data_IF_664105603978
#
_entry.id   IF_664105603978
#
_cell.length_a   1.000
_cell.length_b   1.000
_cell.length_c   1.000
_cell.angle_alpha   90.00
_cell.angle_beta   90.00
_cell.angle_gamma   90.00
#
_symmetry.space_group_name_H-M   'P 1'
#
loop_
_entity.id
_entity.type
_entity.pdbx_description
1 polymer ?
#
# COMPACT_ATOMS: atom_id res chain seq x y z
N UNK A 1 68.29 28.08 7.85
CA UNK A 1 67.41 26.78 8.30
C UNK A 1 67.10 26.23 6.99
N UNK A 2 67.33 24.76 7.33
CA UNK A 2 67.41 23.15 6.38
C UNK A 2 65.68 23.39 5.84
N UNK A 3 65.49 22.96 5.15
CA UNK A 3 64.35 22.41 4.12
C UNK A 3 64.58 20.96 4.25
N UNK A 4 63.78 20.35 5.04
CA UNK A 4 63.54 18.62 4.74
C UNK A 4 62.53 18.10 4.39
N UNK A 5 63.14 17.46 2.89
CA UNK A 5 62.75 16.47 2.26
C UNK A 5 61.65 15.45 2.62
N UNK A 6 60.65 15.35 2.53
CA UNK A 6 59.63 13.59 2.96
C UNK A 6 60.11 13.08 1.98
N UNK A 7 60.41 11.65 2.33
CA UNK A 7 60.71 10.59 1.23
C UNK A 7 59.81 9.87 1.29
N UNK A 8 59.34 9.72 -0.46
CA UNK A 8 58.52 9.37 -1.39
C UNK A 8 58.35 7.77 -1.21
N UNK A 9 58.15 7.07 0.08
CA UNK A 9 58.07 5.65 0.41
C UNK A 9 56.89 5.71 0.95
N UNK A 10 56.33 5.85 1.67
CA UNK A 10 55.21 5.88 2.17
C UNK A 10 53.68 5.68 1.29
N UNK A 11 53.90 6.30 0.07
CA UNK A 11 52.25 6.10 -0.83
C UNK A 11 52.76 4.82 -1.57
N UNK A 12 53.70 3.81 -1.46
CA UNK A 12 53.58 2.86 -2.17
C UNK A 12 52.97 2.01 -1.51
N UNK A 13 52.92 1.60 -0.45
CA UNK A 13 52.06 0.51 0.26
C UNK A 13 50.53 0.83 0.91
N UNK A 14 49.93 1.33 0.04
CA UNK A 14 48.67 2.01 -0.07
C UNK A 14 47.73 1.33 -1.27
N UNK A 15 48.78 1.74 -2.77
CA UNK A 15 48.41 0.94 -3.76
C UNK A 15 48.11 -0.76 -4.27
N UNK A 16 48.48 -1.08 -2.95
CA UNK A 16 48.69 -3.40 -3.16
C UNK A 16 47.67 -3.77 -2.56
N UNK A 17 46.70 -2.90 -1.70
CA UNK A 17 45.37 -3.48 -1.31
C UNK A 17 44.37 -3.52 -2.08
N UNK A 18 44.12 -2.67 -2.90
CA UNK A 18 43.07 -2.61 -3.79
C UNK A 18 42.99 -3.65 -4.95
N UNK A 19 43.91 -4.48 -5.38
CA UNK A 19 43.46 -5.64 -6.71
C UNK A 19 43.79 -6.85 -6.15
N UNK A 20 43.01 -7.35 -5.08
CA UNK A 20 42.90 -8.79 -4.60
C UNK A 20 41.74 -8.85 -4.06
N UNK A 21 40.74 -8.74 -4.56
CA UNK A 21 39.48 -9.33 -3.97
C UNK A 21 38.18 -9.41 -5.34
N UNK A 22 38.83 -9.53 -6.28
CA UNK A 22 37.67 -9.53 -7.59
C UNK A 22 37.57 -10.86 -7.72
N UNK A 23 37.34 -12.31 -7.15
CA UNK A 23 37.28 -13.40 -6.75
C UNK A 23 36.81 -14.13 -6.16
N UNK A 24 35.10 -13.80 -5.68
CA UNK A 24 34.84 -14.85 -5.18
C UNK A 24 33.08 -14.43 -5.31
N UNK A 25 32.14 -14.76 -6.47
CA UNK A 25 31.17 -14.57 -6.85
C UNK A 25 30.61 -15.49 -5.68
N UNK A 26 30.36 -15.17 -4.74
CA UNK A 26 29.07 -15.62 -3.92
C UNK A 26 27.92 -14.90 -4.39
N UNK A 27 26.89 -16.25 -4.72
CA UNK A 27 25.76 -16.35 -5.11
C UNK A 27 24.87 -16.00 -3.49
N UNK A 28 24.93 -14.86 -3.05
CA UNK A 28 24.10 -14.28 -1.75
C UNK A 28 22.81 -15.08 -2.62
N UNK A 29 22.35 -15.92 -2.31
CA UNK A 29 20.30 -15.77 -2.09
C UNK A 29 20.25 -15.04 -0.87
N UNK A 30 19.91 -14.35 -1.01
CA UNK A 30 19.11 -13.19 0.00
C UNK A 30 17.54 -14.11 0.37
N UNK A 31 17.63 -14.98 1.20
CA UNK A 31 16.44 -15.62 1.50
C UNK A 31 15.50 -14.49 1.91
N UNK A 32 14.61 -13.65 0.90
CA UNK A 32 13.46 -13.35 1.28
C UNK A 32 12.86 -14.26 2.16
N UNK A 33 13.15 -14.11 3.58
CA UNK A 33 11.90 -15.18 3.76
C UNK A 33 11.02 -14.02 4.27
N UNK A 34 9.61 -14.76 3.27
CA UNK A 34 8.35 -14.24 3.47
C UNK A 34 8.34 -13.69 4.83
N UNK A 35 8.18 -12.65 5.41
CA UNK A 35 7.48 -12.00 6.64
C UNK A 35 5.76 -12.79 6.28
N UNK A 36 5.40 -13.65 6.94
CA UNK A 36 3.67 -14.07 7.48
C UNK A 36 3.36 -12.67 8.27
N UNK A 37 2.67 -11.97 7.36
CA UNK A 37 1.58 -11.35 8.10
C UNK A 37 1.05 -11.93 9.30
N UNK A 38 1.73 -11.72 10.25
CA UNK A 38 0.60 -12.16 11.84
C UNK A 38 -0.51 -11.37 11.53
N UNK A 39 -1.69 -12.00 11.25
CA UNK A 39 -2.96 -11.17 11.28
C UNK A 39 -3.02 -11.94 12.89
N UNK A 40 -3.41 -10.56 13.25
CA UNK A 40 -4.40 -10.98 14.74
C UNK A 40 -5.85 -11.07 14.16
N UNK A 41 -6.11 -12.44 14.78
CA UNK A 41 -7.64 -12.93 14.38
C UNK A 41 -8.82 -11.27 14.23
N UNK A 42 -9.88 -11.50 13.62
CA UNK A 42 -10.45 -10.21 13.63
C UNK A 42 -11.58 -10.78 14.91
N UNK A 43 -12.13 -9.60 15.58
CA UNK A 43 -12.90 -9.79 16.59
C UNK A 43 -14.27 -10.52 15.83
N UNK A 44 -15.24 -11.39 16.40
CA UNK A 44 -16.53 -11.50 15.98
C UNK A 44 -17.20 -10.13 15.65
N UNK A 45 -17.76 -10.26 14.26
CA UNK A 45 -18.20 -8.95 13.71
C UNK A 45 -19.25 -8.94 14.63
N UNK A 46 -19.87 -7.68 14.51
CA UNK A 46 -21.32 -7.37 15.33
C UNK A 46 -22.11 -6.83 14.44
N UNK A 47 -23.63 -6.95 14.92
CA UNK A 47 -24.89 -6.70 14.05
C UNK A 47 -24.57 -5.17 13.24
N UNK A 48 -23.90 -4.79 13.39
CA UNK A 48 -23.82 -2.81 13.05
C UNK A 48 -22.50 -2.58 12.03
N UNK A 49 -21.28 -3.64 12.32
CA UNK A 49 -19.85 -3.50 11.77
C UNK A 49 -19.96 -3.31 10.38
N UNK A 50 -21.52 -3.44 9.73
CA UNK A 50 -21.80 -3.33 8.17
C UNK A 50 -22.28 -2.24 7.41
N UNK A 51 -22.71 -1.30 8.43
CA UNK A 51 -23.46 -0.49 7.98
C UNK A 51 -23.04 0.45 6.64
N UNK A 52 -22.89 0.58 5.81
CA UNK A 52 -22.42 0.96 4.66
C UNK A 52 -23.30 2.77 4.54
N UNK A 53 -22.57 3.49 4.81
CA UNK A 53 -22.96 4.14 5.17
C UNK A 53 -23.06 5.27 3.33
N UNK A 54 -22.07 5.12 2.41
CA UNK A 54 -22.17 5.64 0.91
C UNK A 54 -21.38 4.73 0.43
N UNK A 55 -21.24 4.80 -1.07
CA UNK A 55 -20.53 4.48 -2.03
C UNK A 55 -20.15 5.49 -3.20
N UNK A 56 -19.11 5.82 -3.37
CA UNK A 56 -18.57 7.00 -4.76
C UNK A 56 -18.11 5.90 -5.57
N UNK A 57 -17.69 5.76 -7.14
CA UNK A 57 -17.45 5.37 -8.12
C UNK A 57 -16.66 6.77 -8.67
N UNK A 58 -15.71 6.89 -9.24
CA UNK A 58 -15.02 7.93 -9.81
C UNK A 58 -14.81 7.42 -11.07
N UNK A 59 -15.07 8.06 -11.87
CA UNK A 59 -15.44 7.54 -13.17
C UNK A 59 -13.91 7.90 -13.74
N UNK A 60 -13.30 8.66 -13.55
CA UNK A 60 -12.01 9.15 -14.20
C UNK A 60 -11.03 8.21 -13.63
N UNK A 61 -10.37 8.14 -12.32
CA UNK A 61 -9.43 7.18 -12.00
C UNK A 61 -10.00 5.77 -11.74
N UNK A 62 -11.79 5.10 -11.46
CA UNK A 62 -11.80 3.89 -12.11
C UNK A 62 -11.88 3.48 -10.54
N UNK A 63 -11.80 3.70 -9.10
CA UNK A 63 -12.08 3.69 -8.07
C UNK A 63 -13.04 3.80 -7.41
N UNK A 64 -13.62 2.42 -7.33
CA UNK A 64 -14.76 2.74 -6.07
C UNK A 64 -14.73 2.53 -4.52
N UNK A 65 -15.18 3.66 -3.84
CA UNK A 65 -14.88 3.84 -2.55
C UNK A 65 -15.91 3.43 -1.90
N UNK A 66 -16.18 3.05 -0.16
CA UNK A 66 -17.27 2.47 0.44
C UNK A 66 -16.17 3.26 1.67
N UNK A 67 -17.51 4.13 2.64
CA UNK A 67 -16.86 3.51 4.09
C UNK A 67 -17.33 2.06 4.59
N UNK A 68 -16.66 1.96 5.74
CA UNK A 68 -16.36 0.81 6.46
C UNK A 68 -16.74 1.55 7.93
N UNK A 69 -17.42 1.56 8.77
CA UNK A 69 -17.39 1.84 10.23
C UNK A 69 -17.48 0.73 10.95
N UNK A 70 -16.15 0.49 11.58
CA UNK A 70 -16.14 -1.00 12.73
C UNK A 70 -16.50 -0.11 14.41
N UNK A 71 -16.82 -1.15 15.10
CA UNK A 71 -16.72 -0.57 16.63
C UNK A 71 -15.35 0.62 16.94
N UNK A 72 -14.07 -0.29 16.13
CA UNK A 72 -13.17 0.34 16.96
C UNK A 72 -12.30 1.62 16.00
N UNK A 73 -12.69 1.65 14.64
CA UNK A 73 -12.05 2.46 13.90
C UNK A 73 -12.89 2.72 12.23
N UNK A 74 -13.03 3.95 11.89
CA UNK A 74 -13.65 4.29 10.67
C UNK A 74 -12.34 3.49 9.92
N UNK A 75 -12.96 2.96 8.63
CA UNK A 75 -11.78 2.23 7.46
C UNK A 75 -12.71 2.45 6.37
N UNK A 76 -11.91 3.23 5.12
CA UNK A 76 -12.56 3.45 3.59
C UNK A 76 -11.91 2.54 3.04
N UNK A 77 -12.89 1.26 2.32
CA UNK A 77 -12.18 0.52 1.17
C UNK A 77 -12.36 1.14 -0.05
N UNK A 78 -11.17 1.17 -0.87
CA UNK A 78 -10.71 1.73 -2.43
C UNK A 78 -10.90 0.89 -2.88
N UNK A 79 -11.54 0.03 -4.17
CA UNK A 79 -11.37 -0.61 -5.08
C UNK A 79 -11.10 0.13 -6.48
N UNK A 80 -9.87 -0.24 -7.38
CA UNK A 80 -9.42 0.03 -8.18
C UNK A 80 -10.49 -1.33 -9.39
N UNK A 81 -11.46 -0.53 -10.18
CA UNK A 81 -12.47 -1.69 -10.74
C UNK A 81 -11.61 -1.87 -12.49
N UNK A 82 -11.20 -3.13 -12.12
CA UNK A 82 -10.69 -3.70 -13.36
C UNK A 82 -11.32 -3.02 -14.94
N UNK A 83 -10.52 -3.19 -15.56
CA UNK A 83 -10.86 -2.01 -17.11
C UNK A 83 -12.03 -2.51 -17.90
N UNK A 84 -12.04 -4.07 -17.96
CA UNK A 84 -13.11 -4.88 -18.37
C UNK A 84 -14.50 -4.35 -17.64
N UNK A 85 -14.73 -4.28 -16.62
CA UNK A 85 -15.99 -3.93 -15.74
C UNK A 85 -15.99 -2.21 -15.61
N UNK A 86 -15.61 -1.67 -15.78
CA UNK A 86 -15.35 -0.06 -15.30
C UNK A 86 -16.70 0.32 -16.45
N UNK A 87 -16.82 -0.02 -17.40
CA UNK A 87 -18.00 0.61 -18.42
C UNK A 87 -19.41 -0.21 -18.02
N UNK A 88 -19.31 -1.32 -17.05
CA UNK A 88 -20.68 -1.69 -16.43
C UNK A 88 -21.49 -1.17 -15.51
N UNK A 89 -20.31 -0.40 -14.66
CA UNK A 89 -20.91 0.17 -13.25
C UNK A 89 -21.56 0.91 -13.64
N UNK A 90 -21.95 1.66 -14.69
CA UNK A 90 -23.60 2.24 -14.87
C UNK A 90 -24.34 1.62 -15.34
N UNK A 91 -24.38 0.42 -15.25
CA UNK A 91 -25.77 -0.81 -15.16
C UNK A 91 -25.86 -0.89 -13.44
N UNK A 92 -27.58 -0.71 -13.14
CA UNK A 92 -28.07 -0.81 -11.77
C UNK A 92 -27.82 -2.46 -11.06
N UNK A 93 -27.27 -3.19 -11.85
CA UNK A 93 -27.04 -4.48 -11.37
C UNK A 93 -25.53 -4.52 -10.88
N UNK A 94 -24.50 -4.02 -11.84
CA UNK A 94 -23.45 -4.54 -11.82
C UNK A 94 -22.35 -3.45 -10.84
N UNK A 95 -22.81 -2.23 -9.61
CA UNK A 95 -22.43 -1.90 -8.72
C UNK A 95 -22.84 -2.41 -7.49
N UNK A 96 -23.58 -3.05 -7.17
CA UNK A 96 -23.98 -3.88 -6.03
C UNK A 96 -23.12 -5.36 -6.19
N UNK A 97 -22.99 -5.67 -6.71
CA UNK A 97 -21.65 -6.83 -7.43
C UNK A 97 -21.01 -6.38 -6.75
N UNK A 98 -20.43 -5.08 -7.60
CA UNK A 98 -18.21 -4.92 -7.27
C UNK A 98 -18.59 -4.46 -5.64
N UNK A 99 -19.34 -3.43 -5.05
CA UNK A 99 -19.80 -3.65 -3.55
C UNK A 99 -19.62 -4.92 -2.85
N UNK A 100 -20.68 -5.97 -3.19
CA UNK A 100 -20.32 -7.16 -2.33
C UNK A 100 -19.11 -7.36 -2.80
N UNK A 101 -18.25 -7.56 -3.85
CA UNK A 101 -17.01 -7.96 -4.07
C UNK A 101 -15.65 -7.37 -2.95
N UNK A 102 -16.01 -5.98 -3.05
CA UNK A 102 -15.35 -5.14 -2.01
C UNK A 102 -15.20 -5.94 -0.78
N UNK A 103 -16.56 -5.77 -0.07
CA UNK A 103 -16.50 -6.46 1.26
C UNK A 103 -15.90 -8.05 1.08
N UNK A 104 -16.36 -9.08 0.56
CA UNK A 104 -15.45 -10.21 0.54
C UNK A 104 -14.30 -10.25 0.46
N UNK A 105 -13.86 -9.46 -0.53
CA UNK A 105 -11.94 -9.28 -0.29
C UNK A 105 -11.63 -8.79 0.84
N UNK A 106 -12.13 -7.97 1.52
CA UNK A 106 -11.59 -6.98 2.50
C UNK A 106 -12.14 -8.09 3.61
N UNK A 107 -12.84 -9.06 3.96
CA UNK A 107 -12.65 -10.36 4.99
C UNK A 107 -12.03 -11.37 4.77
N UNK A 108 -11.84 -11.43 3.28
CA UNK A 108 -10.71 -12.69 3.09
C UNK A 108 -9.46 -11.82 3.49
N UNK A 109 -8.99 -11.06 3.49
CA UNK A 109 -7.31 -10.33 4.30
C UNK A 109 -6.59 -9.83 2.57
N UNK A 110 -7.85 -9.93 1.30
CA UNK A 110 -6.84 -8.77 0.70
C UNK A 110 -6.86 -7.26 0.56
N UNK A 111 -6.09 -6.79 1.27
CA UNK A 111 -5.98 -5.54 1.60
C UNK A 111 -4.69 -4.95 1.72
N UNK A 112 -4.52 -3.90 1.69
CA UNK A 112 -3.15 -3.06 1.50
C UNK A 112 -3.58 -1.08 1.68
N UNK A 113 -2.66 -0.83 2.81
CA UNK A 113 -2.85 0.38 3.48
C UNK A 113 -2.84 1.68 1.65
N UNK A 114 -3.12 2.48 1.58
CA UNK A 114 -3.06 3.70 0.68
C UNK A 114 -3.15 5.27 0.99
N UNK A 115 -1.98 5.45 1.08
CA UNK A 115 -1.61 6.71 0.83
C UNK A 115 -1.93 7.69 0.18
N UNK A 116 -2.14 7.36 -1.29
CA UNK A 116 -1.93 8.05 -2.36
C UNK A 116 -3.86 8.55 -3.07
N UNK A 117 -4.49 7.93 -2.26
CA UNK A 117 -6.08 7.97 -2.93
C UNK A 117 -6.36 9.36 -2.92
N UNK A 118 -5.69 10.50 -2.55
CA UNK A 118 -5.89 11.89 -2.79
C UNK A 118 -5.53 11.71 -4.37
N UNK A 119 -4.33 11.57 -4.45
CA UNK A 119 -4.00 11.83 -5.52
C UNK A 119 -4.93 11.46 -7.16
N UNK A 120 -5.00 10.05 -6.71
CA UNK A 120 -5.92 9.62 -7.53
C UNK A 120 -7.32 9.99 -7.87
N UNK A 121 -7.81 10.17 -6.61
CA UNK A 121 -9.51 10.45 -6.34
C UNK A 121 -9.52 11.32 -5.51
N UNK A 122 -9.03 12.68 -5.47
CA UNK A 122 -9.48 13.55 -4.25
C UNK A 122 -11.07 13.47 -4.08
N UNK A 123 -11.91 13.43 -4.96
CA UNK A 123 -13.41 13.03 -4.78
C UNK A 123 -13.64 12.14 -3.67
N UNK A 124 -12.65 10.99 -3.67
CA UNK A 124 -12.93 9.37 -2.83
C UNK A 124 -12.32 9.94 -1.80
N UNK A 125 -10.86 10.51 -1.78
CA UNK A 125 -10.75 10.74 -0.23
C UNK A 125 -11.08 12.41 0.76
N UNK A 126 -12.02 12.78 0.03
CA UNK A 126 -12.94 13.71 0.86
C UNK A 126 -13.87 13.07 1.71
N UNK A 127 -14.34 12.19 0.96
CA UNK A 127 -15.90 11.11 1.04
C UNK A 127 -15.08 10.03 2.59
N UNK A 128 -13.47 9.52 2.18
CA UNK A 128 -13.21 8.90 3.40
C UNK A 128 -12.81 9.47 4.16
N UNK A 129 -12.20 10.38 4.42
CA UNK A 129 -12.35 11.49 5.52
C UNK A 129 -13.35 12.65 6.20
N UNK A 130 -14.67 12.30 5.77
CA UNK A 130 -15.55 13.06 5.76
C UNK A 130 -15.40 14.59 5.75
N UNK A 131 -14.87 14.97 4.26
CA UNK A 131 -14.10 16.03 3.85
C UNK A 131 -12.93 16.78 5.18
N UNK A 132 -12.41 15.82 5.48
CA UNK A 132 -11.50 16.44 6.47
C UNK A 132 -11.65 16.54 8.45
N UNK A 133 -13.23 15.97 8.55
CA UNK A 133 -13.27 15.40 9.48
C UNK A 133 -12.94 14.55 10.48
N UNK A 134 -12.49 13.74 9.40
CA UNK A 134 -12.14 12.26 10.17
C UNK A 134 -11.14 12.19 9.66
N UNK A 135 -9.54 12.49 9.77
CA UNK A 135 -8.25 12.27 9.31
C UNK A 135 -7.90 10.75 9.95
N UNK A 136 -8.32 10.39 10.95
CA UNK A 136 -8.01 9.02 11.38
C UNK A 136 -8.34 8.08 10.61
N UNK A 137 -9.18 8.21 9.76
CA UNK A 137 -9.62 7.27 9.07
C UNK A 137 -8.48 6.49 8.49
N UNK A 138 -8.77 5.03 8.09
CA UNK A 138 -7.50 4.07 7.86
C UNK A 138 -8.26 4.18 6.03
N UNK A 139 -7.22 4.63 5.41
CA UNK A 139 -7.56 4.18 3.73
C UNK A 139 -6.89 2.62 3.23
N UNK A 140 -7.98 1.80 2.69
CA UNK A 140 -7.19 0.70 1.99
C UNK A 140 -7.58 0.51 1.43
N UNK A 141 -6.45 0.09 0.38
CA UNK A 141 -6.57 -0.90 -1.27
C UNK A 141 -7.32 -1.83 -0.89
N UNK A 142 -8.48 -2.82 -1.65
CA UNK A 142 -8.48 -3.82 -1.56
C UNK A 142 -8.08 -4.25 -2.60
N UNK A 143 -8.54 -5.53 -3.05
CA UNK A 143 -7.67 -6.30 -4.54
C UNK A 143 -8.13 -7.60 -4.75
N UNK A 144 -8.23 -8.06 -5.65
CA UNK A 144 -8.51 -9.87 -5.90
C UNK A 144 -7.00 -10.16 -5.88
#
# INVERSE_FOLDING_TARGET
>A
MTTKNVPSILISFLLHAVLVSCANIGLTTTNQRATTHVTTPRPTPEKYEYSYLWFRYDSVSHFLCTSHATRLMRVCLCYHVPYEEQHLLKDSGKLPEVEERILRLYLDGHTTPMSDLRFYSDGNYQMCTGHGHNLDTTILRVYD
#
